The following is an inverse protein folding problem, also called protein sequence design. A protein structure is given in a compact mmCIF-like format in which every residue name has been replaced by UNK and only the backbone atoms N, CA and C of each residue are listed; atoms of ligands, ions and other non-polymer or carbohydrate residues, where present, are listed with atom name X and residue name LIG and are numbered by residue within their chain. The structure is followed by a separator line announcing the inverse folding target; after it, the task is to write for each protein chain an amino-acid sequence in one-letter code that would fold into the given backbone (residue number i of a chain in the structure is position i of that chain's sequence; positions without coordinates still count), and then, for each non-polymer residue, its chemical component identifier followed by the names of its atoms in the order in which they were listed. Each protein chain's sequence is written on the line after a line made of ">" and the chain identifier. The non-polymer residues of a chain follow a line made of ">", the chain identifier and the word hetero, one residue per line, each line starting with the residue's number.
data_IF_983008405150
#
_entry.id   IF_983008405150
#
_cell.length_a   1.000
_cell.length_b   1.000
_cell.length_c   1.000
_cell.angle_alpha   90.00
_cell.angle_beta   90.00
_cell.angle_gamma   90.00
#
_symmetry.space_group_name_H-M   'P 1'
#
loop_
_entity.id
_entity.type
_entity.pdbx_description
1 polymer ?
#
# COMPACT_ATOMS: atom_id res chain seq x y z
N UNK A 1 15.78 -21.30 0.23
CA UNK A 1 13.69 -21.93 -0.56
C UNK A 1 13.17 -20.17 -0.09
N UNK A 2 13.75 -19.12 -0.16
CA UNK A 2 12.95 -17.81 0.76
C UNK A 2 12.66 -16.79 -0.63
N UNK A 3 13.10 -16.74 -1.88
CA UNK A 3 13.26 -15.68 -2.62
C UNK A 3 11.45 -15.64 -3.37
N UNK A 4 11.39 -16.99 -3.87
CA UNK A 4 10.56 -17.24 -4.91
C UNK A 4 8.85 -17.24 -4.33
N UNK A 5 8.86 -17.62 -2.63
CA UNK A 5 7.93 -17.24 -2.27
C UNK A 5 7.53 -16.18 -1.87
N UNK A 6 8.38 -15.20 -1.68
CA UNK A 6 8.21 -13.60 -1.60
C UNK A 6 7.42 -12.50 -2.69
N UNK A 7 7.76 -13.16 -4.13
CA UNK A 7 7.53 -12.77 -5.70
C UNK A 7 5.72 -13.47 -5.42
N UNK A 8 5.76 -14.66 -5.45
CA UNK A 8 4.34 -14.66 -6.19
C UNK A 8 3.39 -14.22 -4.38
N UNK A 9 3.89 -14.07 -3.57
CA UNK A 9 2.95 -13.34 -2.23
C UNK A 9 2.49 -12.11 -3.08
N UNK A 10 3.82 -11.07 -3.61
CA UNK A 10 3.62 -10.06 -3.94
C UNK A 10 2.67 -9.47 -5.07
N UNK A 11 3.04 -10.65 -5.68
CA UNK A 11 2.20 -11.02 -7.23
C UNK A 11 0.63 -10.88 -7.18
N UNK A 12 0.20 -12.05 -5.62
CA UNK A 12 -1.17 -11.85 -5.49
C UNK A 12 -1.53 -11.11 -4.77
N UNK A 13 -1.08 -10.43 -3.91
CA UNK A 13 -1.83 -9.37 -3.21
C UNK A 13 -1.62 -8.05 -4.12
N UNK A 14 -0.96 -7.91 -5.21
CA UNK A 14 -1.22 -6.61 -6.23
C UNK A 14 -2.26 -6.80 -7.17
N UNK A 15 -2.94 -8.42 -7.80
CA UNK A 15 -3.79 -9.22 -8.14
C UNK A 15 -5.04 -8.22 -7.82
N UNK A 16 -5.12 -9.37 -6.35
CA UNK A 16 -6.44 -8.46 -5.05
C UNK A 16 -6.37 -7.46 -5.10
N UNK A 17 -5.56 -6.49 -5.43
CA UNK A 17 -5.69 -4.70 -5.41
C UNK A 17 -6.29 -4.77 -6.60
N UNK A 18 -5.53 -4.60 -7.79
CA UNK A 18 -6.21 -4.69 -8.77
C UNK A 18 -7.66 -4.85 -8.79
N UNK A 19 -7.71 -5.94 -8.97
CA UNK A 19 -9.81 -6.63 -8.74
C UNK A 19 -10.41 -5.80 -8.20
N UNK A 20 -9.89 -5.13 -6.63
CA UNK A 20 -10.94 -4.59 -5.71
C UNK A 20 -10.88 -3.33 -6.49
N UNK A 21 -10.00 -2.56 -7.14
CA UNK A 21 -9.82 -1.41 -7.40
C UNK A 21 -11.00 -1.68 -8.96
N UNK A 22 -10.74 -2.50 -9.44
CA UNK A 22 -11.61 -2.61 -10.96
C UNK A 22 -13.44 -3.07 -10.13
N UNK A 23 -13.57 -3.59 -9.63
CA UNK A 23 -14.62 -3.85 -8.47
C UNK A 23 -15.58 -2.38 -8.39
N UNK A 24 -14.77 -1.74 -7.72
CA UNK A 24 -15.37 -0.27 -7.65
C UNK A 24 -14.86 0.68 -8.98
N UNK A 25 -15.08 0.19 -10.00
CA UNK A 25 -15.35 0.56 -11.56
C UNK A 25 -13.59 1.60 -11.77
N UNK A 26 -12.65 1.31 -10.82
CA UNK A 26 -11.49 1.81 -10.92
C UNK A 26 -10.61 1.37 -11.93
N UNK A 27 -9.97 1.93 -12.56
CA UNK A 27 -8.42 1.71 -13.39
C UNK A 27 -7.15 1.96 -12.71
N UNK A 28 -6.15 1.34 -12.96
CA UNK A 28 -5.10 1.27 -11.65
C UNK A 28 -4.28 1.63 -13.50
N UNK A 29 -3.81 3.17 -13.59
CA UNK A 29 -2.95 4.01 -14.00
C UNK A 29 -1.48 3.07 -14.53
N UNK A 30 -0.99 3.13 -16.02
CA UNK A 30 0.55 2.65 -16.20
C UNK A 30 1.08 2.51 -15.57
N UNK A 31 1.50 4.23 -15.19
CA UNK A 31 2.94 4.46 -14.34
C UNK A 31 2.36 3.64 -13.02
N UNK A 32 1.12 3.47 -12.23
CA UNK A 32 1.30 2.71 -11.19
C UNK A 32 1.16 1.16 -11.26
N UNK A 33 1.28 0.80 -12.39
CA UNK A 33 1.09 -0.89 -12.53
C UNK A 33 2.75 -1.24 -12.96
N UNK A 34 3.39 -0.08 -13.76
CA UNK A 34 4.87 -0.03 -13.51
C UNK A 34 5.43 -0.77 -11.91
N UNK A 35 5.06 0.65 -11.38
CA UNK A 35 5.94 0.36 -10.14
C UNK A 35 4.93 -0.96 -9.43
N UNK A 36 3.91 -1.24 -9.60
CA UNK A 36 3.45 -2.90 -9.09
C UNK A 36 4.34 -3.70 -9.36
N UNK A 37 4.71 -3.71 -10.60
CA UNK A 37 5.67 -5.27 -11.49
C UNK A 37 7.04 -5.09 -10.93
N UNK A 38 7.95 -3.34 -10.65
CA UNK A 38 8.73 -4.07 -9.43
C UNK A 38 8.66 -4.11 -8.11
N UNK A 39 7.62 -4.26 -7.62
CA UNK A 39 7.81 -4.14 -6.37
C UNK A 39 7.59 -6.10 -6.09
N UNK A 40 7.02 -6.37 -7.22
CA UNK A 40 6.38 -7.75 -7.72
C UNK A 40 7.81 -8.58 -7.65
N UNK A 41 8.54 -8.02 -8.41
CA UNK A 41 10.30 -8.26 -9.04
C UNK A 41 10.95 -7.67 -7.48
N UNK A 42 10.11 -7.07 -6.44
CA UNK A 42 11.77 -6.85 -5.24
C UNK A 42 12.45 -6.18 -5.57
N UNK A 43 12.87 -5.23 -6.66
CA UNK A 43 12.98 -4.25 -6.85
C UNK A 43 12.98 -2.85 -6.38
N UNK A 44 11.17 -3.09 -5.69
CA UNK A 44 11.60 -1.81 -4.44
C UNK A 44 10.36 -2.36 -3.52
N UNK A 45 10.63 -1.87 -2.35
CA UNK A 45 9.57 -2.32 -1.32
C UNK A 45 8.52 -1.35 -1.13
N UNK A 46 7.33 -1.65 -0.04
CA UNK A 46 6.25 -1.37 0.08
C UNK A 46 5.91 -0.11 0.54
N UNK A 47 6.98 0.67 1.00
CA UNK A 47 7.18 1.78 1.42
C UNK A 47 7.81 2.82 0.20
N UNK A 48 8.31 2.59 -0.25
CA UNK A 48 9.03 2.63 -1.73
C UNK A 48 8.21 2.63 -3.06
N UNK A 49 7.06 1.67 -2.48
CA UNK A 49 5.88 1.69 -3.81
C UNK A 49 4.57 2.75 -3.36
N UNK A 50 4.45 3.16 -2.08
CA UNK A 50 3.62 4.17 -1.49
C UNK A 50 4.51 5.85 -2.31
N UNK A 51 5.44 5.76 -1.46
CA UNK A 51 6.52 6.69 -1.82
C UNK A 51 6.09 7.45 -3.27
N UNK A 52 6.27 6.52 -4.03
CA UNK A 52 5.71 6.45 -5.62
C UNK A 52 4.72 6.85 -6.20
N UNK A 53 3.74 6.60 -5.36
CA UNK A 53 2.47 6.96 -5.75
C UNK A 53 1.83 8.15 -5.40
N UNK A 54 2.28 8.58 -3.92
CA UNK A 54 1.76 9.45 -3.22
C UNK A 54 3.14 10.82 -3.74
N UNK A 55 4.13 10.83 -4.14
CA UNK A 55 4.60 11.52 -4.82
C UNK A 55 3.99 12.23 -6.57
N UNK A 56 3.67 10.97 -7.18
CA UNK A 56 2.77 11.29 -8.20
C UNK A 56 1.18 11.71 -8.27
N UNK A 57 0.95 12.12 -7.12
CA UNK A 57 -0.20 13.47 -6.59
C UNK A 57 -0.01 14.66 -5.88
N UNK A 58 1.76 14.62 -5.82
CA UNK A 58 2.00 15.70 -5.43
C UNK A 58 1.46 15.49 -3.58
N UNK A 59 1.67 14.45 -2.95
CA UNK A 59 1.08 14.14 -1.60
C UNK A 59 2.55 14.12 -0.55
N UNK A 60 3.17 14.61 0.15
CA UNK A 60 4.11 14.29 1.26
C UNK A 60 4.22 13.47 1.64
N UNK A 61 5.77 12.27 1.13
CA UNK A 61 5.96 11.45 2.07
C UNK A 61 5.59 11.36 3.27
N UNK A 62 4.62 10.55 4.13
CA UNK A 62 4.77 10.38 5.47
C UNK A 62 5.55 10.20 6.57
N UNK A 63 5.75 11.37 7.52
CA UNK A 63 6.86 11.29 8.36
C UNK A 63 6.43 9.80 9.36
N UNK A 64 7.34 8.98 9.83
CA UNK A 64 6.80 7.47 10.22
C UNK A 64 5.80 8.29 11.20
N UNK A 65 4.41 7.97 11.19
CA UNK A 65 3.60 7.96 12.33
C UNK A 65 3.78 6.88 13.03
N UNK A 66 4.57 6.89 13.87
CA UNK A 66 4.46 5.60 15.28
C UNK A 66 3.30 5.48 16.03
N UNK A 67 2.28 6.34 15.38
CA UNK A 67 1.17 6.15 16.21
C UNK A 67 0.22 5.80 15.25
N UNK A 68 -0.28 4.30 15.28
CA UNK A 68 -1.53 3.82 14.78
C UNK A 68 -1.88 3.00 15.96
N UNK A 69 -1.02 2.79 16.95
CA UNK A 69 -1.41 1.68 17.94
C UNK A 69 -2.28 2.24 19.65
N UNK A 70 -1.94 3.37 19.96
CA UNK A 70 -2.24 3.89 21.09
C UNK A 70 -3.89 5.19 21.22
N UNK A 71 -4.20 4.93 20.09
CA UNK A 71 -5.47 6.28 20.19
C UNK A 71 -6.55 5.39 20.30
N UNK A 72 -6.59 4.11 20.13
CA UNK A 72 -7.97 3.01 20.29
C UNK A 72 -8.38 3.30 22.01
N UNK A 73 -7.38 3.62 22.79
CA UNK A 73 -7.93 3.65 24.27
C UNK A 73 -8.28 4.99 25.27
N UNK A 74 -8.55 5.84 24.29
CA UNK A 74 -9.36 7.60 25.18
C UNK A 74 -10.08 8.01 24.81
N UNK A 75 -11.53 7.76 24.40
CA UNK A 75 -12.61 7.55 24.34
C UNK A 75 -13.66 7.33 24.46
N UNK A 76 -13.97 7.10 25.77
CA UNK A 76 -14.90 7.12 26.52
C UNK A 76 -15.85 7.99 27.08
N UNK A 77 -16.47 9.43 26.58
CA UNK A 77 -17.02 10.40 27.60
C UNK A 77 -17.96 9.33 28.18
N UNK A 78 -17.75 9.70 29.62
CA UNK A 78 -19.09 9.37 30.69
C UNK A 78 -20.03 10.53 30.46
N UNK A 79 -21.07 10.07 30.14
CA UNK A 79 -22.51 10.76 30.20
C UNK A 79 -23.54 10.06 30.99
N UNK A 80 -23.72 10.46 32.50
CA UNK A 80 -25.15 10.29 32.48
C UNK A 80 -25.94 8.94 33.50
#
# INVERSE_FOLDING_TARGET
>A
MGAAKTRDQRAQRVADAMHSSEMEGLTVGAATRADADLYVEGAIDSDELVARTRARYGLPAEAVATTGRERAQTIAPEVG
#
